data_IF_681682228959
#
_entry.id   IF_681682228959
#
_cell.length_a   1.000
_cell.length_b   1.000
_cell.length_c   1.000
_cell.angle_alpha   90.00
_cell.angle_beta   90.00
_cell.angle_gamma   90.00
#
_symmetry.space_group_name_H-M   'P 1'
#
loop_
_entity.id
_entity.type
_entity.pdbx_description
1 polymer ?
2 water ?
#
# COMPACT_ATOMS: atom_id res chain seq x y z
N UNK A 3 -2.24 22.03 15.21
CA UNK A 3 -1.18 21.53 14.26
C UNK A 3 -0.27 20.49 14.91
N UNK A 4 -0.11 20.61 16.23
CA UNK A 4 0.72 19.71 17.03
C UNK A 4 0.40 18.24 16.74
N UNK A 5 -0.88 17.93 16.57
CA UNK A 5 -1.28 16.52 16.43
C UNK A 5 -0.76 15.90 15.15
N UNK A 6 -0.29 16.74 14.23
CA UNK A 6 0.32 16.26 12.96
C UNK A 6 1.80 15.91 13.10
N UNK A 7 2.42 16.35 14.20
CA UNK A 7 3.85 16.14 14.45
C UNK A 7 4.18 14.91 15.30
N UNK A 8 3.23 13.99 15.42
CA UNK A 8 3.38 12.85 16.32
C UNK A 8 3.67 11.61 15.46
N UNK A 9 4.63 10.77 15.84
CA UNK A 9 4.93 9.56 15.08
C UNK A 9 3.69 8.68 15.00
N UNK A 10 3.40 8.10 13.83
CA UNK A 10 2.15 7.32 13.69
C UNK A 10 2.13 6.10 14.60
N UNK A 11 3.32 5.64 14.99
CA UNK A 11 3.47 4.56 15.97
C UNK A 11 2.88 4.91 17.35
N UNK A 12 2.68 6.19 17.62
CA UNK A 12 2.09 6.58 18.89
C UNK A 12 0.56 6.67 18.79
N UNK A 13 0.03 6.48 17.60
CA UNK A 13 -1.40 6.64 17.34
C UNK A 13 -2.06 5.25 17.23
N UNK A 14 -3.37 5.24 17.02
CA UNK A 14 -4.07 4.01 16.74
C UNK A 14 -4.65 4.09 15.34
N UNK A 15 -3.82 4.44 14.36
CA UNK A 15 -4.29 4.75 13.00
C UNK A 15 -3.80 3.72 11.98
N UNK A 16 -2.71 3.00 12.30
CA UNK A 16 -2.22 1.94 11.41
C UNK A 16 -3.13 0.71 11.56
N UNK A 17 -3.47 0.04 10.45
CA UNK A 17 -4.22 -1.21 10.54
C UNK A 17 -3.38 -2.37 9.98
N UNK A 18 -3.69 -3.59 10.41
CA UNK A 18 -3.05 -4.80 9.86
C UNK A 18 -4.09 -5.59 9.08
N UNK A 19 -5.22 -4.93 8.88
CA UNK A 19 -6.46 -5.48 8.37
C UNK A 19 -6.36 -6.07 6.95
N UNK A 20 -6.66 -5.25 5.95
CA UNK A 20 -6.96 -5.75 4.60
C UNK A 20 -5.81 -5.43 3.64
N UNK A 21 -4.58 -5.85 3.96
CA UNK A 21 -3.45 -5.42 3.11
C UNK A 21 -3.33 -6.18 1.80
N UNK A 22 -3.93 -7.38 1.75
CA UNK A 22 -4.02 -8.17 0.53
C UNK A 22 -2.63 -8.35 -0.09
N UNK A 23 -1.65 -8.81 0.69
CA UNK A 23 -0.29 -8.98 0.14
C UNK A 23 -0.22 -10.13 -0.86
N UNK A 24 0.63 -9.95 -1.86
CA UNK A 24 0.82 -10.91 -2.95
C UNK A 24 2.31 -11.19 -3.09
N UNK A 25 2.64 -12.19 -3.90
CA UNK A 25 4.01 -12.52 -4.18
C UNK A 25 4.22 -12.34 -5.67
N UNK A 26 5.46 -12.42 -6.12
CA UNK A 26 5.78 -12.22 -7.53
C UNK A 26 5.14 -13.29 -8.39
N UNK A 27 4.89 -14.47 -7.81
CA UNK A 27 4.23 -15.59 -8.53
C UNK A 27 2.69 -15.54 -8.51
N UNK A 28 2.10 -14.58 -7.82
CA UNK A 28 0.65 -14.49 -7.79
C UNK A 28 0.08 -14.12 -9.18
N UNK A 29 -0.88 -14.92 -9.69
CA UNK A 29 -1.55 -14.56 -10.94
C UNK A 29 -2.18 -13.17 -10.84
N UNK A 30 -2.08 -12.38 -11.90
CA UNK A 30 -2.68 -11.04 -11.93
C UNK A 30 -4.20 -11.11 -11.69
N UNK A 31 -4.83 -12.13 -12.24
CA UNK A 31 -6.26 -12.33 -12.02
C UNK A 31 -6.61 -12.40 -10.53
N UNK A 32 -5.73 -13.02 -9.76
CA UNK A 32 -5.92 -13.09 -8.30
C UNK A 32 -5.72 -11.73 -7.67
N UNK A 33 -4.81 -10.95 -8.24
CA UNK A 33 -4.63 -9.61 -7.73
C UNK A 33 -5.86 -8.73 -7.92
N UNK A 34 -6.45 -8.77 -9.11
CA UNK A 34 -7.68 -8.01 -9.39
C UNK A 34 -8.80 -8.43 -8.44
N UNK A 35 -8.93 -9.73 -8.20
CA UNK A 35 -9.92 -10.21 -7.21
C UNK A 35 -9.69 -9.63 -5.80
N UNK A 36 -8.42 -9.54 -5.41
CA UNK A 36 -8.09 -8.93 -4.13
C UNK A 36 -8.38 -7.43 -4.08
N UNK A 37 -8.10 -6.73 -5.18
CA UNK A 37 -8.39 -5.30 -5.25
C UNK A 37 -9.89 -5.08 -5.11
N UNK A 38 -10.70 -5.83 -5.87
CA UNK A 38 -12.16 -5.61 -5.90
C UNK A 38 -12.82 -6.05 -4.59
N UNK A 39 -12.52 -7.28 -4.16
CA UNK A 39 -13.07 -7.85 -2.91
C UNK A 39 -12.59 -7.10 -1.69
N UNK A 40 -11.32 -6.68 -1.72
CA UNK A 40 -10.75 -5.91 -0.65
C UNK A 40 -11.16 -4.45 -0.61
N UNK A 41 -11.72 -3.95 -1.71
CA UNK A 41 -11.95 -2.50 -1.95
C UNK A 41 -10.68 -1.68 -1.69
N UNK A 42 -9.58 -2.12 -2.29
CA UNK A 42 -8.31 -1.42 -2.14
C UNK A 42 -7.76 -1.12 -3.53
N UNK A 43 -6.89 -0.12 -3.60
CA UNK A 43 -6.44 0.36 -4.90
C UNK A 43 -5.00 -0.06 -5.22
N UNK A 44 -4.38 -0.79 -4.28
CA UNK A 44 -3.05 -1.35 -4.53
C UNK A 44 -2.83 -2.56 -3.61
N UNK A 45 -1.87 -3.40 -3.96
CA UNK A 45 -1.50 -4.58 -3.15
C UNK A 45 0.00 -4.58 -2.98
N UNK A 46 0.48 -4.84 -1.76
CA UNK A 46 1.90 -4.91 -1.51
C UNK A 46 2.44 -6.24 -2.00
N UNK A 47 3.62 -6.19 -2.62
CA UNK A 47 4.25 -7.42 -3.06
C UNK A 47 5.41 -7.70 -2.10
N UNK A 48 5.40 -8.89 -1.51
CA UNK A 48 6.42 -9.27 -0.54
C UNK A 48 7.16 -10.52 -1.03
N UNK A 49 8.35 -10.76 -0.48
CA UNK A 49 9.06 -12.00 -0.77
C UNK A 49 8.67 -13.05 0.27
N UNK A 50 9.30 -14.21 0.20
CA UNK A 50 9.04 -15.31 1.12
C UNK A 50 9.29 -14.95 2.59
N UNK A 51 10.19 -13.99 2.85
CA UNK A 51 10.49 -13.58 4.24
C UNK A 51 9.67 -12.37 4.75
N UNK A 52 8.73 -11.90 3.93
CA UNK A 52 7.82 -10.84 4.36
C UNK A 52 8.37 -9.46 4.04
N UNK A 53 9.50 -9.40 3.34
CA UNK A 53 10.06 -8.11 2.95
C UNK A 53 9.23 -7.50 1.82
N UNK A 54 8.89 -6.24 1.98
CA UNK A 54 8.19 -5.49 0.92
C UNK A 54 9.16 -5.22 -0.23
N UNK A 55 8.81 -5.71 -1.41
CA UNK A 55 9.69 -5.50 -2.57
C UNK A 55 9.09 -4.67 -3.70
N UNK A 56 7.77 -4.59 -3.75
CA UNK A 56 7.09 -3.74 -4.71
C UNK A 56 5.61 -3.52 -4.34
N UNK A 57 4.88 -2.83 -5.22
CA UNK A 57 3.45 -2.61 -5.02
C UNK A 57 2.84 -2.68 -6.42
N UNK A 58 1.66 -3.30 -6.53
CA UNK A 58 0.92 -3.36 -7.81
C UNK A 58 -0.37 -2.57 -7.63
N UNK A 59 -0.59 -1.59 -8.51
CA UNK A 59 -1.75 -0.73 -8.44
C UNK A 59 -2.90 -1.19 -9.33
N UNK A 60 -4.12 -0.86 -8.91
CA UNK A 60 -5.29 -1.01 -9.78
C UNK A 60 -5.00 -0.32 -11.12
N UNK A 61 -4.32 0.84 -11.08
CA UNK A 61 -3.94 1.54 -12.34
C UNK A 61 -3.12 0.64 -13.25
N UNK A 62 -2.24 -0.18 -12.66
CA UNK A 62 -1.42 -1.10 -13.49
C UNK A 62 -2.24 -2.14 -14.22
N UNK A 63 -3.33 -2.57 -13.61
CA UNK A 63 -4.25 -3.54 -14.26
C UNK A 63 -4.82 -2.92 -15.54
N UNK A 64 -5.20 -1.65 -15.43
CA UNK A 64 -5.80 -0.97 -16.58
C UNK A 64 -4.75 -0.81 -17.67
N UNK A 65 -3.56 -0.43 -17.24
CA UNK A 65 -2.41 -0.22 -18.12
C UNK A 65 -2.07 -1.51 -18.81
N UNK A 66 -2.06 -2.61 -18.05
CA UNK A 66 -1.73 -3.94 -18.56
C UNK A 66 -2.64 -4.33 -19.72
N UNK A 67 -3.94 -4.20 -19.50
CA UNK A 67 -4.96 -4.47 -20.51
C UNK A 67 -4.92 -3.53 -21.72
N UNK A 68 -4.58 -2.27 -21.50
CA UNK A 68 -4.45 -1.31 -22.60
C UNK A 68 -3.15 -1.54 -23.39
N UNK A 69 -2.18 -2.18 -22.75
CA UNK A 69 -0.83 -2.29 -23.30
C UNK A 69 -0.53 -3.57 -24.05
N UNK A 70 -1.57 -4.33 -24.38
CA UNK A 70 -1.43 -5.54 -25.20
C UNK A 70 -1.85 -6.82 -24.49
N UNK A 75 -4.10 -11.41 -16.85
CA UNK A 75 -4.84 -12.66 -16.88
C UNK A 75 -4.14 -13.71 -16.00
N UNK A 76 -3.60 -14.76 -16.61
CA UNK A 76 -2.93 -15.81 -15.84
C UNK A 76 -1.46 -15.49 -15.54
N UNK A 77 -0.93 -14.46 -16.19
CA UNK A 77 0.47 -14.10 -16.02
C UNK A 77 0.73 -13.70 -14.56
N UNK A 78 1.97 -13.85 -14.11
CA UNK A 78 2.32 -13.53 -12.73
C UNK A 78 2.46 -12.03 -12.56
N UNK A 79 2.33 -11.60 -11.31
CA UNK A 79 2.59 -10.21 -10.91
C UNK A 79 4.00 -9.79 -11.36
N UNK A 80 4.97 -10.66 -11.10
CA UNK A 80 6.36 -10.45 -11.55
C UNK A 80 6.45 -10.17 -13.03
N UNK A 81 5.75 -10.98 -13.82
CA UNK A 81 5.70 -10.78 -15.27
C UNK A 81 5.03 -9.45 -15.61
N UNK A 82 3.84 -9.20 -15.04
CA UNK A 82 3.12 -7.92 -15.29
C UNK A 82 3.94 -6.70 -14.96
N UNK A 83 4.66 -6.77 -13.84
CA UNK A 83 5.56 -5.70 -13.42
C UNK A 83 6.65 -5.38 -14.44
N UNK A 84 7.17 -6.40 -15.12
CA UNK A 84 8.16 -6.17 -16.18
C UNK A 84 7.59 -5.31 -17.30
N UNK A 85 6.29 -5.47 -17.59
CA UNK A 85 5.61 -4.63 -18.60
C UNK A 85 5.35 -3.18 -18.16
N UNK A 86 5.39 -2.92 -16.86
CA UNK A 86 5.19 -1.56 -16.34
C UNK A 86 6.43 -0.72 -16.61
N UNK A 87 6.27 0.56 -16.92
CA UNK A 87 7.47 1.37 -17.16
C UNK A 87 8.08 1.83 -15.84
N UNK A 94 3.73 4.50 -1.44
CA UNK A 94 4.88 3.66 -1.13
C UNK A 94 4.92 3.32 0.36
N UNK A 95 6.02 3.60 1.06
CA UNK A 95 6.24 3.05 2.42
C UNK A 95 6.55 4.08 3.52
N UNK A 96 6.28 3.68 4.75
CA UNK A 96 6.60 4.49 5.92
C UNK A 96 6.96 3.57 7.10
N UNK A 97 7.46 4.15 8.20
CA UNK A 97 7.66 3.38 9.42
C UNK A 97 6.81 3.97 10.54
N UNK A 98 6.70 3.26 11.65
CA UNK A 98 5.97 3.80 12.79
C UNK A 98 6.60 5.07 13.41
N UNK A 99 7.83 5.42 13.02
CA UNK A 99 8.47 6.66 13.49
C UNK A 99 8.17 7.88 12.63
N UNK A 100 7.56 7.68 11.47
CA UNK A 100 7.22 8.80 10.60
C UNK A 100 6.06 9.63 11.18
N UNK A 101 6.11 10.94 10.97
CA UNK A 101 5.10 11.82 11.53
C UNK A 101 3.95 11.94 10.57
N UNK A 102 2.76 12.16 11.11
CA UNK A 102 1.64 12.23 10.26
C UNK A 102 1.77 13.36 9.21
N UNK A 103 2.36 14.50 9.58
CA UNK A 103 2.48 15.62 8.63
C UNK A 103 3.26 15.26 7.37
N UNK A 104 4.32 14.47 7.55
CA UNK A 104 5.17 14.01 6.46
C UNK A 104 4.39 13.07 5.54
N UNK A 105 3.69 12.12 6.14
CA UNK A 105 2.92 11.14 5.37
C UNK A 105 1.82 11.84 4.58
N UNK A 106 1.16 12.80 5.22
CA UNK A 106 0.10 13.57 4.53
C UNK A 106 0.64 14.25 3.27
N UNK A 107 1.80 14.87 3.39
CA UNK A 107 2.46 15.50 2.25
C UNK A 107 2.81 14.49 1.15
N UNK A 108 3.40 13.37 1.52
CA UNK A 108 3.80 12.35 0.54
C UNK A 108 2.59 11.66 -0.13
N UNK A 109 1.51 11.46 0.63
CA UNK A 109 0.29 10.86 0.06
C UNK A 109 -0.27 11.72 -1.05
N UNK A 110 -0.27 13.03 -0.84
CA UNK A 110 -0.76 13.99 -1.82
C UNK A 110 0.14 14.09 -3.03
N UNK A 111 1.45 14.13 -2.81
CA UNK A 111 2.39 14.20 -3.94
C UNK A 111 2.31 12.94 -4.77
N UNK A 112 2.23 11.78 -4.12
CA UNK A 112 2.21 10.49 -4.86
C UNK A 112 0.83 10.17 -5.46
N UNK A 113 -0.21 10.82 -4.92
CA UNK A 113 -1.60 10.50 -5.21
C UNK A 113 -1.84 8.98 -5.07
N UNK A 114 -1.60 8.48 -3.85
CA UNK A 114 -1.90 7.10 -3.46
C UNK A 114 -2.92 7.12 -2.31
N UNK A 115 -3.63 6.03 -2.09
CA UNK A 115 -4.68 6.00 -1.07
C UNK A 115 -4.25 5.16 0.13
N UNK A 116 -3.05 4.59 0.02
CA UNK A 116 -2.43 3.88 1.16
C UNK A 116 -0.93 3.84 1.10
N UNK A 117 -0.33 3.88 2.29
CA UNK A 117 1.11 3.71 2.47
C UNK A 117 1.29 2.40 3.22
N UNK A 118 2.26 1.59 2.81
CA UNK A 118 2.55 0.37 3.54
C UNK A 118 3.54 0.65 4.64
N UNK A 119 3.23 0.16 5.85
CA UNK A 119 4.07 0.38 6.99
C UNK A 119 5.04 -0.82 7.07
N UNK A 120 6.32 -0.51 7.17
CA UNK A 120 7.33 -1.56 7.25
C UNK A 120 8.04 -1.49 8.61
N UNK A 121 8.60 -2.61 9.04
CA UNK A 121 9.37 -2.63 10.29
C UNK A 121 10.79 -2.18 10.03
N UNK A 122 11.65 -2.35 11.04
CA UNK A 122 13.07 -2.01 10.96
C UNK A 122 13.87 -2.56 9.80
N UNK A 123 13.53 -3.75 9.34
CA UNK A 123 14.28 -4.39 8.27
C UNK A 123 13.49 -4.41 6.95
N UNK A 124 12.40 -3.67 6.89
CA UNK A 124 11.66 -3.57 5.62
C UNK A 124 10.60 -4.62 5.39
N UNK A 125 10.22 -5.35 6.43
CA UNK A 125 9.12 -6.29 6.29
C UNK A 125 7.78 -5.58 6.44
N UNK A 126 6.79 -6.01 5.67
CA UNK A 126 5.47 -5.40 5.74
C UNK A 126 4.86 -5.71 7.11
N UNK A 127 4.33 -4.69 7.79
CA UNK A 127 3.68 -4.89 9.11
C UNK A 127 2.29 -4.22 9.25
N UNK A 128 1.91 -3.42 8.26
CA UNK A 128 0.60 -2.75 8.33
C UNK A 128 0.42 -1.77 7.20
N UNK A 129 -0.64 -1.00 7.28
CA UNK A 129 -0.99 -0.07 6.24
C UNK A 129 -1.60 1.16 6.91
N UNK A 130 -1.34 2.32 6.31
CA UNK A 130 -2.00 3.55 6.75
C UNK A 130 -2.77 4.06 5.55
N UNK A 131 -4.09 4.19 5.71
CA UNK A 131 -4.96 4.54 4.56
C UNK A 131 -5.33 5.99 4.62
N UNK A 132 -5.55 6.56 3.44
CA UNK A 132 -6.10 7.94 3.34
C UNK A 132 -7.42 8.02 4.10
N UNK A 133 -8.27 6.99 3.98
CA UNK A 133 -9.57 6.96 4.70
C UNK A 133 -9.36 7.10 6.21
N UNK A 134 -8.37 6.38 6.76
CA UNK A 134 -8.16 6.46 8.22
C UNK A 134 -7.59 7.80 8.63
N UNK A 135 -6.70 8.36 7.80
CA UNK A 135 -6.26 9.77 8.01
C UNK A 135 -7.43 10.74 8.05
N UNK A 136 -8.34 10.68 7.08
CA UNK A 136 -9.55 11.52 7.15
C UNK A 136 -10.40 11.31 8.40
N UNK A 137 -10.59 10.04 8.79
CA UNK A 137 -11.38 9.73 9.98
C UNK A 137 -10.69 10.31 11.23
N UNK A 138 -9.37 10.20 11.27
CA UNK A 138 -8.59 10.82 12.35
C UNK A 138 -8.74 12.34 12.45
N UNK A 139 -8.69 13.02 11.30
CA UNK A 139 -8.96 14.46 11.27
C UNK A 139 -10.37 14.78 11.78
N UNK A 140 -11.33 13.97 11.37
CA UNK A 140 -12.71 14.17 11.76
C UNK A 140 -12.96 13.99 13.25
N UNK A 141 -12.17 13.13 13.88
CA UNK A 141 -12.28 12.86 15.31
C UNK A 141 -12.20 14.14 16.17
N UNK A 142 -11.26 15.02 15.82
CA UNK A 142 -11.03 16.23 16.61
C UNK A 142 -11.97 17.34 16.24
#
# INVERSE_FOLDING_TARGET
RETHFLKIPIGDLNIITQDNMKSCQMTTPVIDVIQMLTQGRVSSVPIIDENGYLINVYEAYDVLGLIKGGIYNDLSLSVGEALMRRSDDFEGVYTCTKNDKLSTIMDNIRKARVHRFFVVDDVGRLVGVLTLSDILKYILLGSN
#
